data_IF_567318201360
#
_entry.id   IF_567318201360
#
_cell.length_a   1.000
_cell.length_b   1.000
_cell.length_c   1.000
_cell.angle_alpha   90.00
_cell.angle_beta   90.00
_cell.angle_gamma   90.00
#
_symmetry.space_group_name_H-M   'P 1'
#
loop_
_entity.id
_entity.type
_entity.pdbx_description
1 polymer ?
#
# COMPACT_ATOMS: atom_id res chain seq x y z
N UNK A 1 -15.21 -16.36 0.15
CA UNK A 1 -15.05 -16.65 -1.68
C UNK A 1 -13.76 -17.54 -1.00
N UNK A 2 -13.72 -18.94 -1.82
CA UNK A 2 -12.22 -19.47 -1.76
C UNK A 2 -11.36 -18.46 -3.11
N UNK A 3 -10.26 -18.40 -3.01
CA UNK A 3 -8.89 -18.26 -3.50
C UNK A 3 -9.70 -17.88 -5.10
N UNK A 4 -9.60 -19.07 -5.77
CA UNK A 4 -10.23 -19.35 -7.02
C UNK A 4 -11.18 -18.55 -7.32
N UNK A 5 -12.34 -18.08 -6.40
CA UNK A 5 -13.56 -17.13 -6.68
C UNK A 5 -13.17 -15.93 -6.79
N UNK A 6 -12.20 -15.63 -5.34
CA UNK A 6 -11.41 -14.25 -5.91
C UNK A 6 -11.19 -14.05 -7.27
N UNK A 7 -10.16 -15.02 -7.74
CA UNK A 7 -9.34 -14.60 -8.66
C UNK A 7 -10.12 -14.51 -10.24
N UNK A 8 -11.53 -15.00 -10.12
CA UNK A 8 -12.20 -15.26 -11.54
C UNK A 8 -13.27 -14.09 -11.28
N UNK A 9 -13.22 -13.47 -9.80
CA UNK A 9 -14.28 -12.16 -9.80
C UNK A 9 -13.40 -11.04 -10.29
N UNK A 10 -12.04 -10.94 -9.75
CA UNK A 10 -11.32 -10.13 -10.06
C UNK A 10 -10.96 -9.80 -11.00
N UNK A 11 -10.71 -11.00 -12.23
CA UNK A 11 -10.52 -11.04 -13.75
C UNK A 11 -12.04 -10.28 -14.55
N UNK A 12 -12.57 -10.83 -13.95
CA UNK A 12 -14.27 -10.41 -14.65
C UNK A 12 -14.51 -8.91 -14.15
N UNK A 13 -14.34 -8.46 -13.01
CA UNK A 13 -14.53 -7.07 -12.64
C UNK A 13 -13.61 -6.23 -13.42
N UNK A 14 -12.31 -6.38 -13.69
CA UNK A 14 -10.70 -6.00 -13.89
C UNK A 14 -11.51 -5.56 -15.81
N UNK A 15 -11.87 -6.95 -16.13
CA UNK A 15 -12.68 -6.58 -17.53
C UNK A 15 -13.71 -5.44 -17.94
N UNK A 16 -14.77 -5.57 -16.91
CA UNK A 16 -15.94 -4.62 -16.73
C UNK A 16 -15.63 -3.39 -16.59
N UNK A 17 -14.41 -3.17 -15.86
CA UNK A 17 -14.33 -1.88 -15.68
C UNK A 17 -13.10 -1.01 -16.36
N UNK A 18 -12.33 -1.68 -17.51
CA UNK A 18 -11.28 -1.48 -18.19
C UNK A 18 -11.53 0.13 -18.55
N UNK A 19 -12.59 0.58 -18.94
CA UNK A 19 -12.84 2.09 -19.42
C UNK A 19 -12.90 2.86 -18.18
N UNK A 20 -13.62 2.19 -17.44
CA UNK A 20 -14.11 3.60 -15.68
C UNK A 20 -13.31 4.12 -15.37
N UNK A 21 -13.91 5.30 -14.60
CA UNK A 21 -13.16 6.38 -14.17
C UNK A 21 -13.01 6.01 -12.78
N UNK A 22 -11.89 6.05 -11.81
CA UNK A 22 -11.70 6.26 -10.65
C UNK A 22 -13.20 5.81 -9.63
N UNK A 23 -13.77 6.68 -10.02
CA UNK A 23 -14.94 6.96 -9.25
C UNK A 23 -16.10 5.96 -9.25
N UNK A 24 -15.89 5.45 -11.05
CA UNK A 24 -16.81 4.22 -10.95
C UNK A 24 -16.33 2.79 -10.52
N UNK A 25 -14.54 2.76 -10.30
CA UNK A 25 -14.45 1.88 -10.14
C UNK A 25 -14.41 1.44 -8.42
N UNK A 26 -13.90 2.97 -7.62
CA UNK A 26 -14.66 2.95 -5.77
C UNK A 26 -15.75 2.58 -5.80
N UNK A 27 -17.03 3.11 -6.58
CA UNK A 27 -18.39 2.51 -6.37
C UNK A 27 -18.54 1.15 -6.76
N UNK A 28 -17.83 0.59 -7.96
CA UNK A 28 -17.71 -0.96 -8.05
C UNK A 28 -17.32 -1.77 -6.72
N UNK A 29 -16.17 -1.23 -6.23
CA UNK A 29 -15.89 -1.86 -5.07
C UNK A 29 -16.76 -2.01 -3.94
N UNK A 30 -17.62 -0.61 -3.49
CA UNK A 30 -18.49 -0.75 -2.53
C UNK A 30 -19.61 -1.61 -2.52
N UNK A 31 -20.41 -1.74 -4.10
CA UNK A 31 -21.31 -2.71 -4.39
C UNK A 31 -20.47 -3.97 -4.27
N UNK A 32 -19.75 -4.17 -4.66
CA UNK A 32 -19.38 -5.89 -4.62
C UNK A 32 -19.41 -6.43 -3.13
N UNK A 33 -19.09 -5.81 -2.22
CA UNK A 33 -18.79 -6.43 -0.68
C UNK A 33 -19.58 -6.30 0.15
N UNK A 34 -20.02 -6.83 1.27
CA UNK A 34 -20.97 -6.42 2.44
C UNK A 34 -20.81 -5.50 3.05
N UNK A 35 -21.40 -4.62 3.48
CA UNK A 35 -21.26 -2.92 4.12
C UNK A 35 -20.58 -3.52 5.02
N UNK A 36 -19.08 -2.48 5.67
CA UNK A 36 -18.57 -2.56 6.53
C UNK A 36 -17.17 -4.13 6.08
N UNK A 37 -17.43 -4.47 5.23
CA UNK A 37 -16.45 -5.55 4.55
C UNK A 37 -15.24 -5.08 3.04
N UNK A 38 -15.38 -3.63 3.24
CA UNK A 38 -14.18 -3.00 2.55
C UNK A 38 -13.58 -1.52 3.27
N UNK A 39 -12.66 -1.75 3.21
CA UNK A 39 -11.10 -0.61 3.55
C UNK A 39 -10.57 0.34 2.19
N UNK A 40 -10.28 1.10 3.18
CA UNK A 40 -9.01 1.98 1.84
C UNK A 40 -8.00 1.84 2.92
N UNK A 41 -6.69 1.63 2.55
CA UNK A 41 -5.45 1.23 2.95
C UNK A 41 -4.53 2.83 2.39
N UNK A 42 -4.20 3.62 3.04
CA UNK A 42 -3.12 4.82 2.83
C UNK A 42 -2.10 5.33 3.87
N UNK A 43 -1.01 5.56 3.62
CA UNK A 43 0.03 6.07 3.10
C UNK A 43 0.05 7.69 4.16
N UNK A 44 -0.91 8.20 3.55
CA UNK A 44 -0.97 9.77 3.44
C UNK A 44 0.16 10.69 2.75
N UNK A 45 0.63 9.93 2.05
CA UNK A 45 2.02 10.17 1.13
C UNK A 45 1.44 11.26 0.19
N UNK A 46 2.18 11.79 -0.45
CA UNK A 46 2.49 12.72 -1.66
C UNK A 46 0.94 13.00 -2.75
N UNK A 47 0.61 11.36 -3.43
CA UNK A 47 -0.75 11.72 -3.82
C UNK A 47 -2.01 11.27 -3.47
N UNK A 48 -1.68 10.84 -1.89
CA UNK A 48 -2.81 10.38 -1.09
C UNK A 48 -4.15 10.79 -1.10
N UNK A 49 -4.25 12.11 -1.32
CA UNK A 49 -5.21 13.23 -1.15
C UNK A 49 -6.47 12.79 -2.72
N UNK A 50 -6.36 12.86 -3.87
CA UNK A 50 -6.47 12.54 -4.61
C UNK A 50 -7.40 11.15 -4.67
N UNK A 51 -7.00 10.44 -3.97
CA UNK A 51 -7.98 8.58 -3.49
C UNK A 51 -8.77 9.41 -2.71
N UNK A 52 -8.41 9.48 -1.63
CA UNK A 52 -9.00 10.15 -0.47
C UNK A 52 -10.50 11.06 -0.69
N UNK A 53 -9.95 11.76 -1.35
CA UNK A 53 -11.32 12.61 -1.86
C UNK A 53 -12.25 11.97 -2.82
N UNK A 54 -11.72 11.46 -3.48
CA UNK A 54 -12.93 10.79 -4.24
C UNK A 54 -13.80 9.52 -3.36
N UNK A 55 -12.87 8.75 -2.60
CA UNK A 55 -13.45 7.55 -1.30
C UNK A 55 -14.62 8.61 -0.86
N UNK A 56 -14.23 9.55 0.00
CA UNK A 56 -15.15 10.31 0.96
C UNK A 56 -16.41 10.76 0.00
N UNK A 57 -16.52 11.37 -0.82
CA UNK A 57 -17.09 11.47 -2.10
C UNK A 57 -18.36 10.26 -2.39
N UNK A 58 -17.78 9.39 -1.85
CA UNK A 58 -19.10 8.72 -2.14
C UNK A 58 -19.39 7.74 -1.09
N UNK A 59 -18.31 7.69 0.28
CA UNK A 59 -19.16 7.28 1.36
C UNK A 59 -18.09 7.45 2.40
N UNK A 60 -17.66 8.54 2.69
CA UNK A 60 -16.69 9.25 4.04
C UNK A 60 -16.46 8.26 5.50
N UNK A 61 -17.60 7.39 5.41
CA UNK A 61 -17.80 6.11 6.20
C UNK A 61 -16.77 5.06 6.02
N UNK A 62 -16.54 4.73 4.93
CA UNK A 62 -14.89 3.72 4.63
C UNK A 62 -14.00 3.86 5.82
N UNK A 63 -13.67 2.20 6.13
CA UNK A 63 -12.42 2.59 7.11
C UNK A 63 -11.25 2.57 6.37
N UNK A 64 -10.54 3.65 6.97
CA UNK A 64 -9.20 4.09 6.46
C UNK A 64 -7.88 3.71 7.09
N UNK A 65 -7.17 2.29 6.54
CA UNK A 65 -6.20 1.52 7.36
C UNK A 65 -5.45 2.61 6.92
N UNK A 66 -4.19 3.10 7.98
CA UNK A 66 -3.06 3.60 8.26
C UNK A 66 -1.91 3.31 8.95
N UNK A 67 -0.80 2.20 8.63
CA UNK A 67 0.30 2.17 9.37
C UNK A 67 1.20 2.88 9.81
N UNK A 68 1.24 3.05 11.36
CA UNK A 68 2.08 3.79 11.43
C UNK A 68 3.66 3.24 12.23
N UNK A 69 4.81 3.22 11.19
CA UNK A 69 5.58 2.16 11.37
C UNK A 69 6.31 3.09 12.37
N UNK A 70 5.75 3.47 13.22
CA UNK A 70 7.12 4.38 14.23
C UNK A 70 8.16 5.17 13.68
N UNK A 71 8.29 5.36 12.23
CA UNK A 71 9.20 6.02 11.56
C UNK A 71 8.82 7.11 10.24
N UNK A 72 7.25 7.65 10.38
CA UNK A 72 6.91 8.35 9.96
C UNK A 72 7.38 9.68 9.96
N UNK A 73 7.47 10.86 8.99
CA UNK A 73 7.26 12.23 9.01
C UNK A 73 6.40 12.87 10.04
N UNK A 74 6.46 13.64 11.09
CA UNK A 74 6.07 14.47 11.54
C UNK A 74 4.21 15.32 10.82
N UNK A 75 5.19 15.45 9.52
CA UNK A 75 3.95 16.23 8.99
C UNK A 75 3.25 15.24 8.27
N UNK A 76 3.65 14.06 7.87
CA UNK A 76 3.11 13.08 7.52
C UNK A 76 1.75 12.65 8.56
N UNK A 77 1.72 12.49 9.20
CA UNK A 77 0.81 12.29 11.13
C UNK A 77 -0.27 13.86 10.90
N UNK A 78 0.38 14.89 10.43
CA UNK A 78 -0.08 16.08 10.87
C UNK A 78 -1.18 16.57 9.42
N UNK A 79 -0.80 15.90 8.39
CA UNK A 79 -0.91 15.48 7.23
C UNK A 79 -2.46 14.90 6.95
N UNK A 80 -2.24 13.61 7.57
CA UNK A 80 -3.38 12.86 7.70
C UNK A 80 -4.51 13.46 8.14
N UNK A 81 -4.25 13.81 9.88
CA UNK A 81 -5.54 14.74 10.64
C UNK A 81 -5.81 15.79 9.85
N UNK A 82 -5.31 16.23 8.77
CA UNK A 82 -5.53 17.45 7.74
C UNK A 82 -6.65 16.89 6.67
N UNK A 83 -6.33 16.18 6.47
CA UNK A 83 -7.40 15.20 4.77
C UNK A 83 -8.49 14.76 5.89
N UNK A 84 -8.45 13.92 7.11
CA UNK A 84 -9.77 13.11 8.00
C UNK A 84 -10.42 14.61 7.95
N UNK A 85 -10.21 15.82 8.61
CA UNK A 85 -11.27 16.84 8.97
C UNK A 85 -11.80 17.12 7.73
N UNK A 86 -10.78 17.78 6.55
CA UNK A 86 -11.18 18.16 5.49
C UNK A 86 -12.14 17.45 4.40
N UNK A 87 -12.12 16.03 4.72
CA UNK A 87 -13.27 15.23 4.30
C UNK A 87 -13.89 14.58 4.53
N UNK A 88 -14.19 14.62 6.00
CA UNK A 88 -15.32 14.33 6.83
C UNK A 88 -15.08 12.61 7.18
N UNK A 89 -13.63 12.23 6.94
CA UNK A 89 -13.30 10.70 7.18
C UNK A 89 -13.74 10.16 8.75
N UNK A 90 -14.26 9.45 9.14
CA UNK A 90 -14.62 9.04 10.07
C UNK A 90 -14.52 8.11 10.79
N UNK A 91 -13.80 7.17 10.21
CA UNK A 91 -13.09 5.76 10.41
C UNK A 91 -11.56 5.56 10.05
N UNK A 92 -10.89 6.24 10.47
CA UNK A 92 -9.24 6.07 10.69
C UNK A 92 -8.74 5.16 11.83
N UNK A 93 -8.07 4.10 11.03
CA UNK A 93 -8.15 3.24 12.29
C UNK A 93 -6.61 3.70 11.98
N UNK A 94 -5.33 3.39 13.08
CA UNK A 94 -4.10 3.15 13.56
C UNK A 94 -3.93 2.27 13.54
N UNK A 95 -2.19 0.97 12.95
CA UNK A 95 -2.14 0.17 13.24
C UNK A 95 -0.35 0.42 12.58
N UNK A 96 -0.32 -0.11 14.28
CA UNK A 96 1.29 -0.05 15.06
C UNK A 96 1.95 -1.78 14.86
N UNK A 97 3.57 -1.63 14.72
CA UNK A 97 4.23 -3.15 14.86
C UNK A 97 3.56 -3.30 15.92
N UNK A 98 3.96 -4.61 16.20
CA UNK A 98 3.84 -5.55 17.65
C UNK A 98 5.02 -5.01 18.17
N UNK A 99 4.72 -4.31 19.70
CA UNK A 99 5.79 -4.27 20.29
C UNK A 99 6.48 -5.39 20.15
N UNK A 100 6.30 -6.82 20.80
CA UNK A 100 6.88 -8.24 20.83
C UNK A 100 7.84 -8.28 19.50
N UNK A 101 7.11 -8.14 18.59
CA UNK A 101 8.38 -8.66 17.00
C UNK A 101 9.27 -7.28 17.23
N UNK A 102 9.06 -6.28 17.63
CA UNK A 102 10.39 -5.23 17.72
C UNK A 102 10.89 -5.77 18.77
N UNK A 103 10.82 -5.81 19.44
CA UNK A 103 11.77 -5.94 20.92
C UNK A 103 12.89 -7.30 20.23
N UNK A 104 11.99 -8.57 19.69
CA UNK A 104 12.95 -9.06 18.70
C UNK A 104 13.69 -9.49 17.87
N UNK A 105 12.46 -8.61 16.35
CA UNK A 105 13.46 -8.79 15.22
C UNK A 105 14.15 -7.80 15.06
N UNK A 106 13.85 -6.06 15.84
CA UNK A 106 14.69 -4.59 15.86
C UNK A 106 14.62 -4.26 16.99
N UNK A 107 15.65 -4.72 18.14
CA UNK A 107 15.59 -4.53 19.62
C UNK A 107 16.39 -3.20 19.42
N UNK A 108 17.16 -2.62 18.68
CA UNK A 108 18.73 -1.72 18.45
C UNK A 108 17.67 -0.66 17.51
N UNK A 109 16.29 -1.13 16.66
CA UNK A 109 15.88 -0.18 15.71
C UNK A 109 16.58 0.65 14.68
N UNK A 110 17.55 -0.58 14.26
CA UNK A 110 18.45 -0.54 12.81
C UNK A 110 18.20 -1.37 11.72
N UNK A 111 17.48 -2.19 11.99
CA UNK A 111 16.76 -2.73 11.00
C UNK A 111 16.51 -2.43 9.97
N UNK A 112 16.00 -1.06 9.67
CA UNK A 112 15.80 0.08 8.82
C UNK A 112 17.05 0.16 7.61
N UNK A 113 18.51 -0.30 8.42
CA UNK A 113 19.65 -0.03 7.78
C UNK A 113 20.10 -1.33 7.12
N UNK A 114 19.84 -2.16 8.23
CA UNK A 114 20.71 -3.22 7.53
C UNK A 114 19.77 -4.56 7.24
N UNK A 115 18.56 -4.99 7.10
CA UNK A 115 17.86 -5.30 6.66
C UNK A 115 16.36 -4.55 5.88
N UNK A 116 16.17 -4.23 5.12
CA UNK A 116 14.76 -2.94 4.68
C UNK A 116 13.79 -4.41 4.72
N UNK A 117 13.85 -5.51 3.70
CA UNK A 117 12.71 -5.84 3.84
C UNK A 117 12.19 -6.71 4.80
N UNK A 118 12.98 -7.16 5.93
CA UNK A 118 12.61 -7.37 6.99
C UNK A 118 12.26 -5.97 8.10
N UNK A 119 12.73 -4.78 7.77
CA UNK A 119 11.88 -3.91 8.78
C UNK A 119 10.59 -3.70 7.83
N UNK A 120 10.35 -3.75 6.90
CA UNK A 120 9.26 -3.67 6.46
C UNK A 120 8.57 -4.59 6.41
N UNK A 121 8.77 -5.87 6.98
CA UNK A 121 7.94 -7.23 6.91
C UNK A 121 6.91 -6.27 8.11
N UNK A 122 7.79 -6.36 9.54
CA UNK A 122 7.46 -6.42 10.70
C UNK A 122 7.01 -4.78 11.20
N UNK A 123 6.82 -4.14 10.45
CA UNK A 123 6.75 -2.30 10.22
C UNK A 123 5.51 -1.98 9.64
N UNK A 124 4.96 -3.37 8.75
CA UNK A 124 4.04 -2.72 7.50
C UNK A 124 3.03 -4.21 7.47
N UNK A 125 3.98 -4.87 6.70
CA UNK A 125 2.92 -6.70 6.28
C UNK A 125 2.44 -6.95 7.23
N UNK A 126 3.24 -7.23 8.33
CA UNK A 126 2.20 -7.62 9.58
C UNK A 126 1.29 -7.29 10.21
N UNK A 127 1.34 -5.75 9.88
CA UNK A 127 0.36 -5.29 10.48
C UNK A 127 -1.04 -5.01 9.74
N UNK A 128 -0.63 -5.01 8.47
CA UNK A 128 -1.44 -4.81 6.99
C UNK A 128 -2.05 -5.97 7.39
N UNK A 129 -1.96 -7.08 7.09
CA UNK A 129 -2.21 -8.51 7.25
C UNK A 129 -3.51 -8.49 8.15
N UNK A 130 -2.95 -8.20 9.60
CA UNK A 130 -4.02 -8.10 10.88
C UNK A 130 -4.86 -7.36 10.76
N UNK A 131 -5.06 -6.15 10.25
CA UNK A 131 -5.92 -4.89 9.67
C UNK A 131 -6.76 -5.14 8.85
N UNK A 132 -6.48 -6.14 7.87
CA UNK A 132 -7.51 -6.57 6.50
C UNK A 132 -7.88 -7.59 7.06
N UNK A 133 -8.29 -8.48 8.34
CA UNK A 133 -8.72 -9.78 8.31
C UNK A 133 -10.34 -9.29 8.70
N UNK A 134 -10.80 -8.75 9.12
CA UNK A 134 -12.16 -8.46 9.02
C UNK A 134 -12.91 -7.85 7.96
N UNK A 135 -12.09 -7.77 6.28
CA UNK A 135 -12.09 -7.10 4.89
C UNK A 135 -12.10 -8.10 4.29
N UNK A 136 -13.45 -8.37 3.14
CA UNK A 136 -13.11 -9.12 1.91
C UNK A 136 -12.67 -8.06 0.97
N UNK A 137 -12.57 -6.81 0.59
CA UNK A 137 -12.35 -5.71 -0.10
C UNK A 137 -11.55 -4.96 0.41
N UNK A 138 -10.25 -4.34 -0.32
CA UNK A 138 -9.20 -2.94 -0.24
C UNK A 138 -9.18 -2.25 -1.48
N UNK A 139 -8.98 -1.40 -0.84
CA UNK A 139 -8.53 -0.12 -1.50
C UNK A 139 -7.60 0.73 -1.28
N UNK A 140 -6.89 0.67 -2.74
CA UNK A 140 -5.47 1.59 -2.52
C UNK A 140 -5.05 2.28 -3.54
N UNK A 141 -4.28 3.40 -3.84
CA UNK A 141 -3.51 4.17 -4.32
C UNK A 141 -2.12 4.25 -5.61
N UNK A 142 -2.27 2.56 -5.89
CA UNK A 142 -0.98 2.66 -6.85
C UNK A 142 -1.52 3.24 -8.03
N UNK A 143 -0.45 3.60 -9.29
CA UNK A 143 -0.65 4.01 -10.18
C UNK A 143 0.59 3.45 -11.50
N UNK A 144 0.23 3.32 -12.73
CA UNK A 144 0.88 3.02 -13.38
C UNK A 144 2.11 3.52 -13.76
N UNK A 145 2.22 4.75 -13.92
CA UNK A 145 2.98 5.52 -14.30
C UNK A 145 4.45 5.65 -13.06
N UNK A 146 4.07 5.07 -12.06
CA UNK A 146 5.40 4.70 -10.64
C UNK A 146 6.09 3.88 -11.35
N UNK A 147 6.06 3.42 -12.60
CA UNK A 147 7.28 2.30 -13.08
C UNK A 147 7.06 0.96 -12.45
N UNK A 148 8.47 0.31 -12.50
CA UNK A 148 8.61 -1.43 -12.44
C UNK A 148 7.72 -2.02 -12.08
N UNK A 149 7.12 -2.86 -11.15
CA UNK A 149 6.43 -3.95 -10.77
C UNK A 149 4.77 -3.12 -10.92
N UNK A 150 4.68 -2.00 -11.38
CA UNK A 150 3.07 -1.29 -11.49
C UNK A 150 2.72 -1.00 -13.01
N UNK A 151 3.68 -1.28 -14.14
CA UNK A 151 3.03 -0.46 -15.44
C UNK A 151 2.25 -1.42 -15.92
N UNK A 152 1.94 -2.57 -15.49
CA UNK A 152 0.72 -3.53 -16.07
C UNK A 152 -0.32 -3.58 -14.51
N UNK A 153 -0.43 -2.83 -13.66
CA UNK A 153 -1.29 -3.02 -12.35
C UNK A 153 -2.85 -3.20 -13.11
N UNK A 154 -3.67 -4.03 -12.68
CA UNK A 154 -4.91 -3.77 -13.10
C UNK A 154 -5.74 -3.05 -12.63
N UNK A 155 -6.83 -3.18 -12.72
CA UNK A 155 -7.85 -1.95 -11.70
C UNK A 155 -8.73 -2.65 -10.51
N UNK A 156 -8.80 -4.11 -11.01
CA UNK A 156 -9.12 -4.97 -9.63
C UNK A 156 -8.06 -6.26 -9.75
N UNK A 157 -7.56 -7.03 -8.82
CA UNK A 157 -6.58 -7.83 -8.54
C UNK A 157 -7.16 -8.90 -7.40
N UNK A 158 -6.87 -10.08 -7.29
CA UNK A 158 -6.83 -10.73 -6.35
C UNK A 158 -5.46 -10.78 -4.97
N UNK A 159 -5.70 -10.49 -4.00
CA UNK A 159 -4.83 -10.48 -2.86
C UNK A 159 -5.13 -11.75 -1.61
N UNK A 160 -4.99 -12.99 -2.46
CA UNK A 160 -5.56 -14.32 -1.61
C UNK A 160 -7.08 -14.39 -1.51
N UNK A 161 -7.57 -14.35 -0.58
CA UNK A 161 -9.39 -14.42 -0.48
C UNK A 161 -9.74 -13.24 -0.27
N UNK A 162 -9.28 -11.77 -1.09
CA UNK A 162 -9.54 -10.51 -1.31
C UNK A 162 -9.67 -10.05 -2.56
N UNK A 163 -10.83 -9.15 -2.45
CA UNK A 163 -10.40 -8.68 -4.01
C UNK A 163 -9.88 -7.22 -3.58
N UNK A 164 -8.69 -6.86 -4.22
CA UNK A 164 -7.90 -5.38 -4.46
C UNK A 164 -8.25 -4.44 -5.19
N UNK A 165 -8.86 -3.64 -5.27
CA UNK A 165 -8.97 -2.07 -5.74
C UNK A 165 -8.06 -1.37 -6.09
N UNK A 166 -7.91 -0.53 -7.20
CA UNK A 166 -6.79 0.04 -7.56
C UNK A 166 -6.76 1.10 -8.82
N UNK A 167 -8.09 2.28 -8.15
CA UNK A 167 -8.77 3.00 -8.94
C UNK A 167 -8.21 3.87 -9.50
N UNK A 168 -6.99 4.23 -9.24
CA UNK A 168 -5.96 5.03 -10.01
C UNK A 168 -4.72 4.40 -10.64
N UNK A 169 -4.95 3.53 -11.11
CA UNK A 169 -3.71 2.50 -11.47
C UNK A 169 -3.81 3.12 -13.28
N UNK A 170 -5.30 3.40 -13.92
CA UNK A 170 -4.68 3.95 -15.14
C UNK A 170 -5.00 5.69 -15.10
N UNK A 171 -5.08 6.25 -14.15
CA UNK A 171 -4.63 7.97 -14.13
C UNK A 171 -3.25 8.33 -14.38
N UNK A 172 -3.09 8.91 -15.01
CA UNK A 172 -1.87 9.54 -15.79
C UNK A 172 -1.42 11.06 -14.59
N UNK A 173 -0.18 11.18 -14.82
CA UNK A 173 0.08 12.01 -13.49
C UNK A 173 -0.82 13.23 -13.45
N UNK A 174 -0.77 13.89 -15.00
CA UNK A 174 -2.17 14.89 -14.93
C UNK A 174 -3.32 14.48 -14.62
N UNK A 175 -3.66 13.65 -14.67
CA UNK A 175 -4.86 12.93 -14.26
C UNK A 175 -5.67 13.76 -13.22
N UNK A 176 -4.26 13.47 -12.04
CA UNK A 176 -4.20 13.47 -10.75
C UNK A 176 -3.96 14.80 -9.93
N UNK A 177 -2.89 16.11 -11.30
CA UNK A 177 -2.99 16.82 -11.17
C UNK A 177 -4.40 17.86 -11.01
N UNK A 178 -4.97 17.25 -12.01
CA UNK A 178 -6.39 17.97 -13.13
C UNK A 178 -7.48 17.90 -11.10
N UNK A 179 -7.28 16.56 -10.56
CA UNK A 179 -7.85 15.79 -9.56
C UNK A 179 -7.59 17.26 -8.04
N UNK A 180 -6.42 17.22 -8.06
CA UNK A 180 -5.82 18.05 -7.19
C UNK A 180 -6.27 19.86 -7.55
N UNK A 181 -6.41 19.91 -8.37
CA UNK A 181 -6.75 21.25 -8.79
C UNK A 181 -8.17 21.68 -8.95
N UNK A 182 -9.29 20.64 -9.37
CA UNK A 182 -10.52 20.63 -9.20
C UNK A 182 -11.51 20.89 -8.00
N UNK A 183 -10.60 19.93 -6.91
CA UNK A 183 -10.76 20.02 -5.58
C UNK A 183 -9.97 20.90 -4.63
N UNK A 184 -9.06 21.76 -5.34
CA UNK A 184 -8.29 22.87 -4.56
C UNK A 184 -7.40 21.83 -3.03
N UNK A 185 -7.53 20.49 -3.37
CA UNK A 185 -6.69 20.02 -2.39
C UNK A 185 -5.28 20.15 -2.05
N UNK A 186 -5.19 20.11 -0.64
CA UNK A 186 -3.61 20.57 -0.27
C UNK A 186 -2.41 19.29 -0.49
N UNK A 187 -1.24 20.02 -1.19
CA UNK A 187 -0.34 19.21 -1.47
C UNK A 187 0.37 19.08 0.43
N UNK A 188 1.19 17.85 0.15
CA UNK A 188 1.53 17.11 0.87
C UNK A 188 2.69 17.96 1.60
N UNK A 189 2.92 18.85 2.82
CA UNK A 189 3.76 19.83 3.15
C UNK A 189 5.62 19.44 2.64
N UNK A 190 5.92 18.17 2.99
CA UNK A 190 7.00 17.59 2.77
C UNK A 190 7.36 18.20 0.87
N UNK A 191 6.63 17.88 0.31
CA UNK A 191 6.42 18.20 -0.99
C UNK A 191 7.30 19.61 -1.89
N UNK A 192 7.07 20.98 -0.62
CA UNK A 192 7.46 21.99 -0.96
C UNK A 192 8.98 21.69 -0.30
N UNK A 193 9.30 20.87 0.47
CA UNK A 193 10.41 20.53 0.69
C UNK A 193 11.33 19.77 -0.13
N UNK A 194 10.93 19.43 -1.32
CA UNK A 194 11.67 18.65 -2.40
C UNK A 194 11.46 17.13 -2.29
N UNK A 195 10.89 16.35 -1.42
CA UNK A 195 10.09 15.31 -1.41
C UNK A 195 9.19 15.04 -2.17
N UNK A 196 9.23 14.24 -3.09
CA UNK A 196 8.24 13.78 -4.59
C UNK A 196 7.41 12.54 -4.08
N UNK A 197 8.47 11.45 -2.65
CA UNK A 197 7.47 10.59 -2.95
C UNK A 197 7.90 9.65 -1.27
N UNK A 198 7.04 9.80 -0.49
CA UNK A 198 6.83 10.38 0.88
C UNK A 198 6.90 8.62 1.29
N UNK A 199 7.48 8.20 2.42
CA UNK A 199 7.12 6.91 2.99
C UNK A 199 8.23 7.61 4.71
N UNK A 200 8.85 6.12 5.52
CA UNK A 200 9.47 6.58 6.68
C UNK A 200 10.60 7.13 6.45
N UNK A 201 10.61 7.86 7.22
CA UNK A 201 11.62 9.13 7.32
C UNK A 201 13.07 8.53 6.90
N UNK A 202 13.55 7.40 7.70
CA UNK A 202 15.00 7.14 7.40
C UNK A 202 15.48 6.34 6.02
N UNK A 203 14.00 6.08 4.82
CA UNK A 203 14.06 5.46 3.87
C UNK A 203 13.23 6.78 2.46
N UNK A 204 13.54 7.76 2.92
CA UNK A 204 13.02 8.53 2.04
C UNK A 204 13.73 9.66 2.22
N UNK A 205 14.16 10.31 0.62
CA UNK A 205 15.36 11.27 0.21
C UNK A 205 14.76 12.45 -0.53
N UNK A 206 15.07 13.61 -0.79
CA UNK A 206 14.98 14.40 -1.83
C UNK A 206 15.42 14.01 -2.92
N UNK A 207 14.32 14.40 -4.05
CA UNK A 207 15.03 14.15 -5.47
C UNK A 207 15.23 15.58 -5.90
N UNK A 208 15.76 15.33 -7.40
CA UNK A 208 16.35 16.71 -7.55
C UNK A 208 15.34 16.63 -8.87
N UNK A 209 14.74 18.42 -9.13
CA UNK A 209 14.10 18.32 -10.59
C UNK A 209 14.55 17.19 -12.15
N UNK A 210 13.30 16.44 -12.03
CA UNK A 210 13.35 15.93 -13.34
C UNK A 210 13.98 14.28 -13.07
N UNK A 211 13.99 14.03 -11.88
CA UNK A 211 14.54 12.73 -11.42
C UNK A 211 12.71 11.91 -11.23
N UNK A 212 13.06 10.77 -11.39
CA UNK A 212 11.56 9.94 -11.19
C UNK A 212 11.28 10.17 -9.49
N UNK A 213 10.49 10.60 -9.50
CA UNK A 213 9.82 10.58 -7.53
C UNK A 213 10.33 9.23 -6.93
N UNK A 214 10.11 8.09 -7.24
CA UNK A 214 10.66 6.89 -6.24
C UNK A 214 11.92 6.80 -6.63
N UNK A 215 12.60 7.65 -6.88
CA UNK A 215 14.46 7.77 -6.43
C UNK A 215 15.01 7.63 -5.27
N UNK A 216 13.74 9.19 -4.34
CA UNK A 216 14.01 9.05 -3.41
C UNK A 216 13.65 8.29 -1.96
N UNK A 217 13.31 7.07 -2.44
CA UNK A 217 13.01 5.75 -1.39
C UNK A 217 13.78 4.74 -1.91
N UNK A 218 14.40 4.33 -0.49
CA UNK A 218 15.69 3.21 -0.73
C UNK A 218 16.84 3.51 -1.44
N UNK A 219 16.93 4.82 -1.51
CA UNK A 219 18.43 6.03 -2.41
C UNK A 219 19.87 4.70 -1.91
N UNK A 220 20.37 4.65 -2.95
CA UNK A 220 21.42 2.80 -2.64
C UNK A 220 20.79 1.83 -2.83
N UNK A 221 20.00 1.53 -2.40
CA UNK A 221 19.37 0.10 -2.31
C UNK A 221 18.59 -0.49 -3.75
N UNK A 222 18.67 -1.69 -4.00
CA UNK A 222 17.68 -2.25 -5.24
C UNK A 222 16.33 -2.47 -4.39
N UNK A 223 15.99 -2.25 -3.36
CA UNK A 223 14.94 -2.22 -3.20
C UNK A 223 14.04 -1.00 -3.91
N UNK A 224 12.31 -1.35 -4.00
CA UNK A 224 11.56 -0.59 -5.47
C UNK A 224 10.39 -0.52 -4.52
N UNK A 225 9.82 -1.55 -2.91
CA UNK A 225 8.62 -1.98 -2.94
C UNK A 225 9.02 -2.23 -1.31
N UNK A 226 7.98 -1.89 -0.65
CA UNK A 226 7.56 -2.13 0.36
C UNK A 226 6.91 -3.44 0.79
N UNK A 227 6.84 -4.28 0.20
CA UNK A 227 5.96 -5.70 0.39
C UNK A 227 4.67 -6.09 0.33
N UNK A 228 3.68 -4.94 0.79
CA UNK A 228 2.70 -4.80 1.66
C UNK A 228 1.60 -5.43 0.42
N UNK A 229 2.15 -5.33 -1.27
CA UNK A 229 1.54 -5.47 -2.69
C UNK A 229 1.75 -6.74 -2.60
N UNK A 230 3.00 -7.15 -2.63
CA UNK A 230 3.22 -8.48 -2.67
C UNK A 230 2.55 -9.07 -2.42
N UNK A 231 2.28 -10.69 -3.39
CA UNK A 231 0.70 -11.41 -3.07
C UNK A 231 1.93 -12.56 -1.59
N UNK A 232 0.40 -13.14 -0.88
CA UNK A 232 1.69 -13.92 0.11
C UNK A 232 1.91 -15.32 -0.01
N UNK A 233 3.09 -15.81 -0.43
CA UNK A 233 3.19 -17.00 -1.26
C UNK A 233 2.55 -17.90 -0.86
N UNK A 234 1.62 -18.68 -1.71
CA UNK A 234 1.03 -19.59 -1.32
C UNK A 234 1.94 -20.53 -0.67
N UNK A 235 1.15 -21.16 0.26
CA UNK A 235 1.78 -22.48 1.32
C UNK A 235 1.87 -23.17 0.47
N UNK A 236 2.90 -23.22 -0.59
CA UNK A 236 3.26 -24.35 -1.32
C UNK A 236 3.83 -25.35 -0.67
N UNK A 237 3.05 -27.04 -1.01
CA UNK A 237 3.10 -27.91 -0.64
C UNK A 237 4.83 -28.08 -0.98
N UNK A 238 6.01 -28.33 0.66
CA UNK A 238 6.81 -28.39 -0.20
C UNK A 238 7.03 -30.33 -0.26
N UNK A 239 7.37 -30.33 -1.71
CA UNK A 239 8.11 -31.66 -2.15
C UNK A 239 9.48 -31.35 -2.06
N UNK A 240 9.46 -31.91 -0.71
CA UNK A 240 11.24 -32.67 -0.18
C UNK A 240 11.71 -33.35 -1.75
N UNK A 241 12.50 -32.39 -2.25
CA UNK A 241 14.19 -33.33 -2.65
C UNK A 241 15.11 -33.44 -2.13
N UNK A 242 14.84 -34.54 -1.21
CA UNK A 242 16.19 -35.35 -0.90
C UNK A 242 17.34 -34.81 -0.80
N UNK A 243 18.34 -34.03 -1.10
CA UNK A 243 19.54 -33.97 -0.94
C UNK A 243 20.56 -34.96 -0.54
N UNK A 244 20.53 -36.01 -0.46
CA UNK A 244 21.34 -36.73 0.19
C UNK A 244 22.55 -36.84 -0.38
N UNK A 245 23.25 -35.41 0.12
CA UNK A 245 25.13 -35.19 0.03
C UNK A 245 25.57 -34.70 0.85
N UNK A 246 25.57 -34.82 2.54
CA UNK A 246 26.00 -34.60 3.75
C UNK A 246 26.36 -35.70 4.82
N UNK A 247 26.66 -36.65 4.60
CA UNK A 247 26.85 -37.28 5.62
C UNK A 247 28.61 -38.22 5.50
N UNK A 248 29.09 -37.46 5.39
CA UNK A 248 30.98 -37.91 5.29
C UNK A 248 31.74 -37.30 5.59
N UNK A 249 31.72 -37.07 6.85
CA UNK A 249 33.07 -36.05 7.61
C UNK A 249 33.05 -35.99 9.16
N UNK A 250 32.63 -37.03 10.01
CA UNK A 250 32.98 -36.56 11.35
C UNK A 250 33.16 -38.25 11.82
N UNK A 251 34.31 -38.81 11.23
CA UNK A 251 34.90 -40.26 12.11
C UNK A 251 36.19 -39.98 11.65
N UNK A 252 37.25 -39.80 11.81
CA UNK A 252 38.31 -39.73 12.90
C UNK A 252 38.96 -38.58 13.32
#
# INVERSE_FOLDING_TARGET
>A
MTEEQVQNTAAALDHALAQASPSEVIAAAVRTVAPGRLAVVSSFGAETAALLKLVAAIDPAIPVLFLDTGWLFPETLAYRDTLAALFGLTDIRVHTPSTCALAECDPNQDLWSSDPDACCHIRKVMPLAEALRPFDAWINGRKRYHGDQRQRLPLVESDGERLKFNPLAHSSRQDIERIFAAHALPPHPLEAQGFASIGCMPCTSRTAPGEDPRTGRWRGRAKTECGIHARPASAGSGTGTDDESRSEVLRA
#
